data_IF_884149658624
#
_entry.id   IF_884149658624
#
_cell.length_a   1.000
_cell.length_b   1.000
_cell.length_c   1.000
_cell.angle_alpha   90.00
_cell.angle_beta   90.00
_cell.angle_gamma   90.00
#
_symmetry.space_group_name_H-M   'P 1'
#
loop_
_entity.id
_entity.type
_entity.pdbx_description
1 polymer ?
#
# COMPACT_ATOMS: atom_id res chain seq x y z
N UNK A 1 -21.00 -3.78 -32.47
CA UNK A 1 -22.33 -4.26 -32.17
C UNK A 1 -22.61 -5.74 -31.89
N UNK A 2 -23.60 -6.04 -31.18
CA UNK A 2 -23.64 -7.63 -30.60
C UNK A 2 -24.45 -8.13 -31.79
N UNK A 3 -24.57 -10.03 -31.94
CA UNK A 3 -25.19 -10.08 -32.93
C UNK A 3 -26.68 -9.45 -32.85
N UNK A 4 -27.52 -9.80 -31.65
CA UNK A 4 -28.54 -9.01 -31.12
C UNK A 4 -28.99 -7.89 -31.36
N UNK A 5 -28.31 -6.92 -31.02
CA UNK A 5 -28.10 -5.51 -31.65
C UNK A 5 -28.34 -5.39 -32.77
N UNK A 6 -27.91 -6.36 -33.84
CA UNK A 6 -27.91 -5.91 -34.98
C UNK A 6 -29.49 -6.05 -35.30
N UNK A 7 -30.31 -7.44 -34.72
CA UNK A 7 -31.34 -7.93 -35.36
C UNK A 7 -32.38 -6.64 -34.62
N UNK A 8 -32.48 -6.35 -33.79
CA UNK A 8 -33.09 -5.26 -33.20
C UNK A 8 -32.79 -3.74 -33.61
N UNK A 9 -32.05 -3.66 -33.84
CA UNK A 9 -31.80 -1.84 -34.78
C UNK A 9 -32.37 -2.18 -36.15
N UNK A 10 -32.89 -3.17 -37.16
CA UNK A 10 -33.10 -3.47 -38.24
C UNK A 10 -34.43 -4.21 -38.07
N UNK A 11 -35.10 -4.71 -37.35
CA UNK A 11 -36.07 -5.27 -37.16
C UNK A 11 -37.62 -4.62 -37.69
N UNK A 12 -37.57 -3.07 -37.84
CA UNK A 12 -38.64 -2.45 -38.45
C UNK A 12 -38.22 -2.72 -39.85
N UNK A 13 -37.15 -3.23 -40.38
CA UNK A 13 -37.26 -2.71 -41.93
C UNK A 13 -36.99 -4.36 -42.61
N UNK A 14 -37.00 -5.28 -41.40
CA UNK A 14 -36.72 -6.90 -42.40
C UNK A 14 -37.37 -7.77 -41.23
N UNK A 15 -38.29 -8.78 -41.73
CA UNK A 15 -38.41 -9.80 -40.78
C UNK A 15 -37.36 -10.14 -40.06
N UNK A 16 -37.91 -10.77 -38.49
CA UNK A 16 -36.79 -10.71 -37.20
C UNK A 16 -36.01 -12.16 -37.57
N UNK A 17 -36.65 -13.30 -38.48
CA UNK A 17 -36.65 -14.51 -38.97
C UNK A 17 -35.15 -14.32 -40.01
N UNK A 18 -35.67 -13.77 -40.98
CA UNK A 18 -34.61 -13.56 -41.70
C UNK A 18 -33.23 -13.18 -41.39
N UNK A 19 -33.30 -12.09 -40.72
CA UNK A 19 -32.00 -11.15 -39.89
C UNK A 19 -31.66 -12.19 -38.65
N UNK A 20 -31.86 -13.35 -38.05
CA UNK A 20 -31.69 -14.09 -37.25
C UNK A 20 -31.18 -15.18 -38.04
N UNK A 21 -31.50 -15.66 -38.91
CA UNK A 21 -30.71 -15.80 -39.89
C UNK A 21 -29.49 -16.33 -40.53
N UNK A 22 -29.55 -14.76 -41.29
CA UNK A 22 -28.21 -14.08 -41.30
C UNK A 22 -27.18 -14.10 -40.67
N UNK A 23 -27.25 -13.62 -39.13
CA UNK A 23 -26.49 -13.56 -37.93
C UNK A 23 -26.16 -14.59 -37.38
N UNK A 24 -27.00 -15.79 -37.89
CA UNK A 24 -26.81 -16.95 -37.23
C UNK A 24 -26.77 -17.28 -35.43
N UNK A 25 -28.07 -16.77 -35.15
CA UNK A 25 -28.58 -16.79 -33.65
C UNK A 25 -30.62 -17.14 -33.83
N UNK A 26 -30.71 -17.92 -33.11
CA UNK A 26 -31.69 -18.45 -32.67
C UNK A 26 -32.60 -17.51 -32.30
N UNK A 27 -33.91 -17.21 -32.98
CA UNK A 27 -35.12 -16.26 -32.67
C UNK A 27 -35.34 -16.23 -31.18
N UNK A 28 -35.36 -17.48 -30.53
CA UNK A 28 -36.02 -17.58 -29.08
C UNK A 28 -35.04 -16.75 -28.41
N UNK A 29 -33.48 -16.96 -28.61
CA UNK A 29 -32.53 -15.93 -27.80
C UNK A 29 -32.96 -14.77 -28.24
N UNK A 30 -32.57 -14.33 -29.48
CA UNK A 30 -33.37 -12.67 -29.71
C UNK A 30 -34.38 -12.50 -28.52
N UNK A 31 -35.64 -12.97 -28.64
CA UNK A 31 -36.79 -12.45 -28.21
C UNK A 31 -36.12 -12.69 -26.28
N UNK A 32 -35.84 -13.50 -26.00
CA UNK A 32 -35.32 -13.49 -24.60
C UNK A 32 -34.14 -12.48 -23.93
N UNK A 33 -33.40 -11.75 -25.05
CA UNK A 33 -32.54 -10.53 -25.32
C UNK A 33 -33.19 -9.77 -25.11
N UNK A 34 -34.31 -9.79 -26.11
CA UNK A 34 -35.32 -8.46 -26.07
C UNK A 34 -36.26 -8.15 -24.75
N UNK A 35 -36.54 -9.36 -24.29
CA UNK A 35 -37.09 -9.09 -22.80
C UNK A 35 -36.47 -8.93 -21.39
N UNK A 36 -35.18 -9.31 -21.52
CA UNK A 36 -34.01 -9.14 -20.74
C UNK A 36 -33.63 -7.21 -20.92
N UNK A 37 -34.22 -6.57 -21.81
CA UNK A 37 -33.61 -5.31 -22.35
C UNK A 37 -33.78 -4.31 -20.86
N UNK A 38 -35.00 -4.13 -20.21
CA UNK A 38 -35.23 -3.16 -18.57
C UNK A 38 -34.03 -3.77 -18.07
N UNK A 39 -34.29 -5.53 -17.68
CA UNK A 39 -33.09 -6.02 -16.11
C UNK A 39 -31.80 -5.43 -16.64
N UNK A 40 -30.81 -5.49 -18.00
CA UNK A 40 -29.87 -4.43 -18.62
C UNK A 40 -29.64 -3.12 -18.27
N UNK A 41 -30.80 -2.67 -18.58
CA UNK A 41 -30.79 -1.31 -18.47
C UNK A 41 -30.70 -0.47 -16.83
N UNK A 42 -31.48 -1.14 -15.86
CA UNK A 42 -30.60 -1.23 -14.81
C UNK A 42 -29.86 -1.60 -14.17
N UNK A 43 -29.01 -2.79 -14.36
CA UNK A 43 -27.97 -3.19 -14.40
C UNK A 43 -26.67 -1.57 -14.96
N UNK A 44 -26.43 -1.92 -16.18
CA UNK A 44 -26.30 -0.77 -16.64
C UNK A 44 -26.03 0.71 -15.95
N UNK A 45 -27.19 1.18 -15.16
CA UNK A 45 -27.48 2.29 -14.48
C UNK A 45 -27.11 2.19 -13.17
N UNK A 46 -26.86 0.66 -12.28
CA UNK A 46 -25.77 0.85 -11.50
C UNK A 46 -24.65 0.34 -11.46
N UNK A 47 -24.18 -0.17 -12.59
CA UNK A 47 -22.52 -0.19 -12.99
C UNK A 47 -22.08 1.57 -12.94
N UNK A 48 -23.04 2.22 -13.55
CA UNK A 48 -22.79 3.91 -14.37
C UNK A 48 -22.20 4.47 -12.80
N UNK A 49 -23.62 4.49 -11.98
CA UNK A 49 -23.12 4.99 -10.54
C UNK A 49 -21.96 4.25 -9.94
N UNK A 50 -21.88 3.18 -10.09
CA UNK A 50 -20.72 2.21 -8.90
C UNK A 50 -19.41 3.23 -9.71
N UNK A 51 -19.27 2.89 -11.32
CA UNK A 51 -18.20 3.91 -11.98
C UNK A 51 -17.61 5.35 -11.13
N UNK A 52 -18.82 5.91 -11.33
CA UNK A 52 -18.41 7.72 -10.52
C UNK A 52 -18.21 7.33 -9.28
N UNK A 53 -18.32 6.59 -8.29
CA UNK A 53 -17.93 5.97 -6.90
C UNK A 53 -16.63 5.72 -7.39
N UNK A 54 -16.30 4.28 -7.69
CA UNK A 54 -14.71 3.93 -7.90
C UNK A 54 -13.98 5.51 -8.53
N UNK A 55 -14.44 6.02 -9.43
CA UNK A 55 -13.73 7.52 -9.79
C UNK A 55 -13.48 8.47 -8.89
N UNK A 56 -14.11 8.65 -7.98
CA UNK A 56 -14.09 9.29 -6.75
C UNK A 56 -13.06 8.75 -5.99
N UNK A 57 -13.05 8.15 -5.63
CA UNK A 57 -12.20 7.34 -4.53
C UNK A 57 -10.88 7.32 -5.54
N UNK A 58 -10.52 6.95 -6.55
CA UNK A 58 -9.34 6.94 -7.46
C UNK A 58 -9.04 8.28 -7.37
N UNK A 59 -9.57 9.30 -7.85
CA UNK A 59 -9.11 10.45 -8.17
C UNK A 59 -8.50 11.56 -6.59
N UNK A 60 -9.08 10.65 -5.54
CA UNK A 60 -8.63 11.14 -4.20
C UNK A 60 -6.84 10.43 -3.76
N UNK A 61 -6.52 9.07 -4.40
CA UNK A 61 -5.85 8.28 -4.63
C UNK A 61 -5.05 7.81 -5.48
N UNK A 62 -4.86 8.18 -6.15
CA UNK A 62 -4.70 7.37 -7.62
C UNK A 62 -3.79 6.23 -7.54
N UNK A 63 -3.18 6.13 -6.39
CA UNK A 63 -2.05 4.38 -6.43
C UNK A 63 -3.28 3.50 -5.77
N UNK A 64 -4.39 3.10 -5.43
CA UNK A 64 -5.49 2.67 -4.92
C UNK A 64 -5.82 1.79 -6.47
N UNK A 65 -5.19 0.15 -6.45
CA UNK A 65 -5.91 -0.97 -7.24
C UNK A 65 -7.09 -1.22 -6.59
N UNK A 66 -7.82 -1.94 -7.40
CA UNK A 66 -9.31 -3.13 -7.02
C UNK A 66 -8.84 -3.55 -5.57
N UNK A 67 -8.24 -4.19 -4.87
CA UNK A 67 -8.67 -4.49 -3.19
C UNK A 67 -8.98 -3.27 -2.38
N UNK A 68 -8.28 -2.38 -2.73
CA UNK A 68 -8.32 -1.10 -1.64
C UNK A 68 -9.69 -0.53 -2.22
N UNK A 69 -9.82 -0.37 -3.41
CA UNK A 69 -10.95 0.65 -3.52
C UNK A 69 -11.94 -0.24 -3.30
N UNK A 70 -12.29 -1.57 -3.27
CA UNK A 70 -13.02 -2.41 -2.95
C UNK A 70 -13.71 -2.34 -1.73
N UNK A 71 -12.35 -2.09 -0.77
CA UNK A 71 -12.52 -2.34 0.86
C UNK A 71 -12.99 -0.86 1.56
N UNK A 72 -12.42 0.48 0.07
CA UNK A 72 -13.04 1.52 0.90
C UNK A 72 -14.61 1.55 0.46
N UNK A 73 -15.25 0.90 -0.91
CA UNK A 73 -16.67 1.12 -1.17
C UNK A 73 -17.30 -0.10 0.39
N UNK A 74 -17.03 -0.63 0.23
CA UNK A 74 -17.47 -1.92 1.59
C UNK A 74 -17.18 -0.92 2.80
N UNK A 75 -16.45 -0.15 3.26
CA UNK A 75 -16.29 0.52 4.60
C UNK A 75 -17.35 0.93 5.02
N UNK A 76 -18.13 0.13 6.09
CA UNK A 76 -18.94 0.56 6.83
C UNK A 76 -20.33 0.25 6.36
N UNK A 77 -20.15 -0.61 5.09
CA UNK A 77 -21.53 -1.14 4.38
C UNK A 77 -22.36 -2.17 4.74
N UNK A 78 -23.61 -1.79 4.54
CA UNK A 78 -24.39 -3.62 5.44
C UNK A 78 -23.99 -4.56 4.72
N UNK A 79 -24.00 -5.54 5.08
CA UNK A 79 -23.21 -7.00 3.94
C UNK A 79 -24.00 -7.34 3.19
N UNK A 80 -25.31 -7.11 2.73
CA UNK A 80 -26.21 -7.20 1.98
C UNK A 80 -25.77 -5.95 0.76
N UNK A 81 -25.08 -4.60 0.67
CA UNK A 81 -24.94 -3.72 -0.08
C UNK A 81 -23.56 -3.94 -0.47
N UNK A 82 -22.90 -4.76 0.53
CA UNK A 82 -21.38 -5.02 0.03
C UNK A 82 -21.11 -5.16 -1.50
N UNK A 83 -20.32 -4.60 -2.61
CA UNK A 83 -19.85 -4.90 -3.46
C UNK A 83 -18.70 -5.99 -3.81
N UNK A 84 -18.89 -6.61 -4.70
CA UNK A 84 -17.95 -7.97 -5.28
C UNK A 84 -16.74 -6.83 -6.01
N UNK A 85 -15.38 -7.84 -5.28
CA UNK A 85 -14.34 -7.22 -6.21
C UNK A 85 -14.04 -7.67 -7.60
N UNK A 86 -14.72 -8.60 -7.80
CA UNK A 86 -15.04 -9.58 -9.48
C UNK A 86 -15.64 -7.75 -9.83
N UNK A 87 -16.46 -7.56 -9.67
CA UNK A 87 -17.82 -6.72 -10.15
C UNK A 87 -16.76 -5.10 -10.29
N UNK A 88 -16.02 -4.64 -9.16
CA UNK A 88 -14.91 -3.80 -9.07
C UNK A 88 -13.83 -3.94 -10.00
N UNK A 89 -13.29 -5.10 -10.52
CA UNK A 89 -12.48 -5.34 -11.02
C UNK A 89 -12.92 -5.17 -12.84
N UNK A 90 -14.10 -5.18 -13.01
CA UNK A 90 -14.44 -4.90 -14.14
C UNK A 90 -15.02 -4.26 -14.66
N UNK A 91 -15.07 -3.34 -13.72
CA UNK A 91 -15.31 -1.66 -13.93
C UNK A 91 -14.13 -0.63 -14.08
N UNK A 92 -13.52 -0.84 -12.98
CA UNK A 92 -11.80 -0.07 -13.35
C UNK A 92 -12.02 -0.53 -14.49
N UNK A 93 -11.79 -1.94 -15.44
CA UNK A 93 -10.78 -2.26 -16.68
C UNK A 93 -11.94 -1.38 -17.54
N UNK A 94 -13.14 -1.48 -17.73
CA UNK A 94 -13.92 -0.62 -18.99
C UNK A 94 -13.76 0.84 -18.67
N UNK A 95 -13.42 1.36 -17.38
CA UNK A 95 -13.16 2.20 -17.15
C UNK A 95 -11.83 3.32 -17.42
N UNK A 96 -10.88 2.26 -17.52
CA UNK A 96 -9.69 2.77 -17.90
C UNK A 96 -8.62 2.98 -16.52
N UNK A 97 -9.33 2.51 -15.67
CA UNK A 97 -8.97 2.97 -14.40
C UNK A 97 -7.80 1.93 -13.39
N UNK A 98 -6.59 1.77 -13.58
CA UNK A 98 -5.53 1.58 -13.11
C UNK A 98 -4.82 2.13 -11.54
N UNK A 99 -4.50 1.04 -10.34
CA UNK A 99 -3.60 1.90 -9.63
C UNK A 99 -2.15 1.20 -10.16
N UNK A 100 -1.18 2.05 -9.32
CA UNK A 100 0.13 2.65 -9.61
C UNK A 100 0.40 0.43 -9.24
N UNK A 101 1.82 0.00 -10.38
CA UNK A 101 2.04 -1.13 -10.51
C UNK A 101 3.58 -1.32 -10.02
N UNK A 102 4.20 -2.30 -8.97
CA UNK A 102 5.32 -2.41 -8.69
C UNK A 102 6.19 -2.93 -10.02
N UNK A 103 7.23 -1.83 -10.46
CA UNK A 103 8.22 -2.83 -11.34
C UNK A 103 8.90 -3.68 -10.49
N UNK A 104 9.03 -4.60 -12.00
CA UNK A 104 9.68 -6.16 -11.02
C UNK A 104 11.76 -5.81 -10.60
N UNK A 105 11.81 -5.60 -9.65
CA UNK A 105 13.28 -5.37 -9.50
C UNK A 105 14.32 -6.16 -9.53
N UNK A 106 15.55 -5.67 -10.00
CA UNK A 106 16.67 -6.73 -9.92
C UNK A 106 17.37 -6.33 -8.89
N UNK A 107 18.06 -7.63 -8.78
CA UNK A 107 18.89 -7.80 -7.54
C UNK A 107 20.40 -7.33 -7.79
N UNK A 108 20.61 -6.38 -6.68
CA UNK A 108 22.17 -5.80 -6.98
C UNK A 108 22.95 -6.17 -6.23
N UNK A 109 22.99 -6.54 -4.50
CA UNK A 109 23.68 -6.55 -3.76
C UNK A 109 24.71 -7.99 -3.54
N UNK A 110 25.77 -7.33 -3.47
CA UNK A 110 26.92 -8.65 -2.90
C UNK A 110 26.89 -8.85 -1.72
N UNK A 111 27.75 -9.83 -0.54
CA UNK A 111 27.34 -10.07 0.74
C UNK A 111 28.90 -9.90 0.99
N UNK A 112 29.21 -9.41 2.23
CA UNK A 112 30.24 -9.06 2.52
C UNK A 112 30.94 -9.63 3.67
N UNK A 113 31.29 -10.50 3.90
CA UNK A 113 31.57 -11.72 5.40
C UNK A 113 32.02 -10.76 6.48
N UNK A 114 31.77 -9.71 7.13
CA UNK A 114 31.84 -9.01 8.29
C UNK A 114 31.20 -9.69 9.58
N UNK A 115 32.09 -10.10 10.39
CA UNK A 115 31.60 -10.66 11.90
C UNK A 115 30.72 -10.14 12.25
N UNK A 116 29.41 -11.03 12.47
CA UNK A 116 28.25 -10.13 13.37
C UNK A 116 28.71 -9.76 14.97
N UNK A 117 28.36 -9.09 15.08
CA UNK A 117 28.13 -8.33 16.43
C UNK A 117 26.87 -8.46 17.70
N UNK A 118 26.12 -8.37 16.73
CA UNK A 118 24.63 -7.90 17.36
C UNK A 118 23.79 -9.47 16.70
N UNK A 119 23.01 -9.84 16.99
CA UNK A 119 22.62 -11.48 16.70
C UNK A 119 21.36 -11.12 16.08
N UNK A 120 21.01 -11.44 15.32
CA UNK A 120 19.50 -12.11 14.35
C UNK A 120 18.71 -12.10 14.90
N UNK A 121 17.31 -11.63 16.24
CA UNK A 121 16.38 -12.29 17.09
C UNK A 121 15.07 -12.37 16.16
N UNK A 122 14.76 -11.67 14.98
CA UNK A 122 13.53 -11.75 14.31
C UNK A 122 13.85 -13.05 13.51
N UNK A 123 15.43 -13.64 12.91
CA UNK A 123 14.95 -14.79 11.82
C UNK A 123 14.31 -14.63 10.67
N UNK A 124 13.78 -13.60 10.09
CA UNK A 124 13.32 -12.98 8.85
C UNK A 124 11.39 -13.07 9.34
N UNK A 125 10.98 -13.19 10.60
CA UNK A 125 9.71 -12.81 11.25
C UNK A 125 9.73 -11.34 11.79
N UNK A 126 8.76 -10.35 11.23
CA UNK A 126 8.78 -9.85 11.16
C UNK A 126 7.54 -9.17 11.46
N UNK A 127 7.28 -10.18 11.74
CA UNK A 127 5.24 -10.07 12.35
C UNK A 127 5.65 -9.91 14.35
N UNK A 128 4.64 -9.16 14.78
CA UNK A 128 4.53 -8.88 15.97
C UNK A 128 2.92 -9.20 16.52
N UNK A 129 2.71 -9.30 17.59
CA UNK A 129 1.17 -9.74 18.01
C UNK A 129 0.53 -8.14 18.55
N UNK A 130 1.13 -7.81 19.34
CA UNK A 130 1.35 -6.31 19.62
C UNK A 130 1.76 -5.49 19.09
N UNK A 131 1.32 -3.54 19.13
CA UNK A 131 1.87 -2.34 19.03
C UNK A 131 3.49 -2.77 19.95
N UNK A 132 4.65 -2.12 19.70
CA UNK A 132 5.75 -1.79 19.86
C UNK A 132 6.91 -3.00 20.42
N UNK A 133 6.33 -4.02 19.93
CA UNK A 133 7.31 -5.29 20.15
C UNK A 133 8.55 -5.28 19.17
N UNK A 134 8.04 -5.06 17.87
CA UNK A 134 9.34 -5.12 17.48
C UNK A 134 8.93 -4.15 15.76
N UNK A 135 10.21 -3.07 15.76
CA UNK A 135 10.39 -2.36 14.95
C UNK A 135 11.39 -2.68 13.74
N UNK A 136 11.45 -2.27 12.28
CA UNK A 136 12.24 -2.29 11.72
C UNK A 136 12.50 -1.37 10.93
N UNK A 137 13.95 -0.87 10.84
CA UNK A 137 14.70 0.29 10.67
C UNK A 137 15.31 -0.02 9.18
N UNK A 138 15.36 1.42 8.49
CA UNK A 138 16.20 1.45 7.28
C UNK A 138 16.35 2.66 6.75
N UNK A 139 17.10 3.28 5.83
CA UNK A 139 17.63 4.30 5.64
C UNK A 139 17.60 4.29 3.88
N UNK A 140 16.45 4.78 3.47
CA UNK A 140 16.42 5.27 1.89
C UNK A 140 17.24 6.34 1.37
N UNK A 141 17.54 7.18 -0.09
CA UNK A 141 17.44 8.00 -0.31
C UNK A 141 16.69 8.74 -1.02
N UNK A 142 16.68 9.64 -1.11
CA UNK A 142 15.19 11.20 -1.76
C UNK A 142 15.62 11.59 -2.63
N UNK A 143 16.25 11.34 -4.22
CA UNK A 143 17.22 12.13 -4.98
C UNK A 143 16.07 13.38 -6.00
N UNK A 144 16.77 14.17 -5.71
CA UNK A 144 16.41 15.91 -5.92
C UNK A 144 16.80 15.93 -7.06
N UNK A 145 16.04 17.07 -8.27
CA UNK A 145 16.83 17.14 -9.94
C UNK A 145 17.72 18.13 -9.73
N UNK A 146 18.19 18.53 -8.91
CA UNK A 146 19.85 19.27 -8.84
C UNK A 146 21.08 18.26 -8.72
N UNK A 147 20.40 16.59 -8.11
CA UNK A 147 21.55 15.88 -8.46
C UNK A 147 21.87 16.05 -6.79
N UNK A 148 21.45 16.52 -5.85
CA UNK A 148 21.39 16.27 -4.53
C UNK A 148 21.05 15.21 -3.83
N UNK A 149 21.32 14.72 -2.97
CA UNK A 149 19.88 13.59 -2.31
C UNK A 149 19.61 13.90 -0.88
N UNK A 150 18.61 14.00 -0.47
CA UNK A 150 17.81 13.74 0.74
C UNK A 150 18.15 12.54 1.14
N UNK A 151 18.17 12.02 2.61
CA UNK A 151 17.89 10.45 3.07
C UNK A 151 16.79 10.53 4.42
N UNK A 152 16.57 9.05 4.46
CA UNK A 152 14.79 9.48 5.01
C UNK A 152 15.27 7.94 5.89
N UNK A 153 15.62 8.26 7.20
CA UNK A 153 15.66 7.12 8.37
C UNK A 153 13.79 6.54 8.75
N UNK A 154 13.60 5.49 8.75
CA UNK A 154 12.08 4.46 8.97
C UNK A 154 12.41 3.81 10.11
N UNK A 155 11.31 4.05 11.07
CA UNK A 155 11.24 3.12 12.10
C UNK A 155 9.57 2.70 11.65
N UNK A 156 9.44 1.35 11.67
CA UNK A 156 7.80 0.52 11.09
C UNK A 156 7.80 -0.21 12.19
N UNK A 157 6.37 0.09 12.58
CA UNK A 157 5.73 -1.06 13.62
C UNK A 157 5.57 -2.66 13.06
N UNK A 158 6.62 -3.57 13.52
CA UNK A 158 5.77 -4.78 13.06
C UNK A 158 4.22 -5.76 12.88
N UNK A 159 3.83 -5.19 14.17
CA UNK A 159 2.27 -5.46 14.25
C UNK A 159 1.13 -4.58 13.14
N UNK A 160 1.54 -3.58 13.14
CA UNK A 160 0.52 -2.72 12.41
C UNK A 160 1.04 -2.14 10.94
N UNK A 161 2.20 -1.98 10.45
CA UNK A 161 3.02 -1.34 9.77
C UNK A 161 2.92 0.00 9.71
N UNK A 162 3.03 0.55 11.01
CA UNK A 162 2.88 1.58 11.31
C UNK A 162 3.80 2.42 11.42
N UNK A 163 4.26 3.21 10.66
CA UNK A 163 5.39 4.24 10.80
C UNK A 163 5.34 5.38 11.99
N UNK A 164 6.35 4.46 12.91
CA UNK A 164 6.49 4.95 14.33
C UNK A 164 7.25 6.22 14.31
N UNK A 165 8.22 6.45 13.55
CA UNK A 165 9.42 7.30 13.64
C UNK A 165 9.70 7.38 12.17
N UNK A 166 10.37 8.40 11.93
CA UNK A 166 10.66 9.18 10.82
C UNK A 166 12.32 10.43 11.15
N UNK A 167 12.70 10.50 10.42
CA UNK A 167 13.90 11.79 10.33
C UNK A 167 14.39 12.07 8.29
N UNK A 168 14.28 13.10 8.23
CA UNK A 168 14.76 13.66 7.30
C UNK A 168 16.33 14.32 6.78
N UNK A 169 17.28 13.99 6.65
CA UNK A 169 18.48 15.37 6.71
C UNK A 169 19.17 14.96 5.04
N UNK A 170 20.31 16.00 5.07
CA UNK A 170 21.06 15.90 3.83
C UNK A 170 22.07 14.93 3.68
N UNK A 171 22.06 14.36 5.05
CA UNK A 171 23.26 13.38 5.11
C UNK A 171 22.92 11.90 5.94
N UNK A 172 23.84 10.76 5.65
CA UNK A 172 23.27 9.95 5.99
C UNK A 172 24.09 9.59 7.68
N UNK A 173 24.38 9.84 7.90
CA UNK A 173 25.12 9.90 9.35
C UNK A 173 24.37 9.37 10.50
N UNK A 174 24.76 9.05 11.43
CA UNK A 174 24.14 7.87 12.59
C UNK A 174 23.29 8.85 13.31
N UNK A 175 23.44 10.26 13.43
CA UNK A 175 22.32 10.77 14.28
C UNK A 175 20.79 11.32 13.39
N UNK A 176 20.71 10.95 11.86
CA UNK A 176 19.86 10.65 11.29
C UNK A 176 18.65 9.63 12.31
N UNK A 177 19.40 8.62 12.11
CA UNK A 177 18.68 6.75 12.67
C UNK A 177 18.18 7.16 14.19
N UNK A 178 18.86 7.89 14.85
CA UNK A 178 18.83 8.36 16.69
C UNK A 178 17.83 8.98 16.41
N UNK A 179 17.30 10.52 15.05
CA UNK A 179 16.33 11.62 15.06
C UNK A 179 15.00 10.74 15.40
N UNK A 180 15.22 9.40 14.25
CA UNK A 180 14.41 8.67 13.72
C UNK A 180 13.58 8.01 15.11
N UNK A 181 14.23 7.15 15.56
CA UNK A 181 14.07 6.72 17.00
C UNK A 181 13.79 7.60 18.37
N UNK A 182 14.11 8.29 18.25
CA UNK A 182 13.71 9.19 19.63
C UNK A 182 12.26 9.90 19.03
N UNK A 183 12.02 9.81 17.82
CA UNK A 183 10.06 10.26 16.96
C UNK A 183 9.86 9.28 17.12
N UNK A 184 10.15 7.85 17.06
CA UNK A 184 9.17 6.84 17.77
C UNK A 184 9.23 6.75 18.74
N UNK A 185 9.64 7.04 19.58
CA UNK A 185 9.53 6.82 21.46
C UNK A 185 8.32 8.20 21.40
N UNK A 186 8.78 9.37 20.83
CA UNK A 186 8.14 10.52 21.22
C UNK A 186 6.16 10.52 20.62
N UNK A 187 6.38 9.52 19.55
CA UNK A 187 5.24 8.78 19.24
C UNK A 187 4.71 7.70 19.98
N UNK A 188 5.19 6.94 20.71
CA UNK A 188 4.78 5.99 21.63
C UNK A 188 4.89 6.10 22.94
N UNK A 189 5.24 6.96 23.54
CA UNK A 189 6.02 7.30 24.56
C UNK A 189 6.51 6.56 25.33
N UNK A 190 6.79 5.44 24.80
CA UNK A 190 7.76 4.62 25.27
C UNK A 190 8.21 3.47 24.48
N UNK A 191 9.43 2.92 24.25
CA UNK A 191 9.84 1.68 23.11
C UNK A 191 10.69 0.78 24.21
N UNK A 192 10.75 0.95 25.68
CA UNK A 192 11.39 -0.07 26.61
C UNK A 192 10.79 -1.42 26.27
N UNK A 193 11.72 -2.57 26.39
CA UNK A 193 11.33 -3.73 25.65
C UNK A 193 11.21 -4.55 24.07
N UNK A 194 11.03 -3.58 23.19
CA UNK A 194 10.96 -3.53 21.84
C UNK A 194 12.24 -3.80 21.12
N UNK A 195 12.29 -4.98 20.22
CA UNK A 195 13.23 -5.32 19.40
C UNK A 195 13.48 -4.23 18.11
N UNK A 196 14.62 -3.43 18.15
CA UNK A 196 14.95 -2.72 16.86
C UNK A 196 15.67 -3.45 15.89
N UNK A 197 15.08 -4.30 14.38
CA UNK A 197 15.74 -4.72 13.10
C UNK A 197 16.55 -3.85 12.23
N UNK A 198 17.22 -4.06 11.96
CA UNK A 198 17.88 -3.25 10.82
C UNK A 198 19.18 -4.29 9.84
N UNK A 199 19.25 -3.67 8.68
CA UNK A 199 20.43 -3.95 8.25
C UNK A 199 21.88 -3.88 8.85
N UNK A 200 22.79 -4.31 8.41
CA UNK A 200 24.65 -3.96 8.68
C UNK A 200 24.82 -2.73 8.27
N UNK A 201 24.17 -1.78 8.44
CA UNK A 201 24.96 -0.44 7.78
C UNK A 201 25.51 -0.03 8.56
N UNK A 202 26.43 1.14 8.53
CA UNK A 202 27.68 1.30 9.53
C UNK A 202 27.04 2.37 10.60
N UNK A 203 25.99 3.27 10.06
CA UNK A 203 24.86 3.81 11.20
C UNK A 203 24.48 3.11 11.67
N UNK A 204 23.55 2.10 11.90
CA UNK A 204 23.37 1.32 12.87
C UNK A 204 24.35 0.06 14.03
N UNK A 205 25.42 -0.21 13.24
CA UNK A 205 26.49 -0.91 14.05
C UNK A 205 27.44 0.20 14.97
N UNK A 206 27.21 1.75 14.85
CA UNK A 206 27.70 2.64 15.57
C UNK A 206 27.53 2.55 16.93
N UNK A 207 28.61 2.73 17.68
CA UNK A 207 28.86 2.87 19.56
C UNK A 207 27.28 4.13 19.87
N UNK A 208 27.27 4.89 18.90
CA UNK A 208 26.42 6.07 19.35
C UNK A 208 25.05 5.57 19.19
N UNK A 209 24.53 4.70 18.52
CA UNK A 209 23.42 4.44 17.76
C UNK A 209 23.20 2.83 19.20
N UNK A 210 24.37 2.26 19.71
CA UNK A 210 24.07 1.52 20.65
C UNK A 210 23.25 1.78 21.74
N UNK A 211 24.23 2.58 22.15
CA UNK A 211 24.19 3.78 23.55
C UNK A 211 22.78 4.19 24.02
N UNK A 212 21.99 4.84 22.37
CA UNK A 212 20.57 5.33 22.19
C UNK A 212 19.94 4.40 22.51
N UNK A 213 19.98 3.41 22.09
CA UNK A 213 18.62 1.77 21.94
C UNK A 213 18.92 1.40 23.31
N UNK A 214 19.79 1.50 24.76
CA UNK A 214 20.52 1.18 25.36
C UNK A 214 19.08 1.84 26.39
N UNK A 215 19.51 3.45 25.84
CA UNK A 215 19.00 4.35 26.56
C UNK A 215 17.28 4.67 26.73
N UNK A 216 17.08 4.04 25.63
CA UNK A 216 15.81 4.15 25.31
C UNK A 216 14.78 2.31 25.84
N UNK A 217 16.11 1.55 26.59
CA UNK A 217 15.58 0.42 26.22
C UNK A 217 14.83 -0.75 25.39
N UNK A 218 15.36 -0.69 24.47
CA UNK A 218 15.32 -1.23 23.20
C UNK A 218 16.72 -2.38 22.75
N UNK A 219 16.33 -3.32 22.00
CA UNK A 219 17.47 -4.29 21.85
C UNK A 219 17.63 -4.19 20.64
N UNK A 220 18.69 -4.41 20.15
CA UNK A 220 19.26 -4.34 18.84
C UNK A 220 19.25 -5.61 18.26
N UNK A 221 18.75 -5.70 16.95
CA UNK A 221 18.69 -7.20 16.45
C UNK A 221 19.07 -6.77 14.81
N UNK A 222 19.74 -7.51 13.96
CA UNK A 222 20.66 -7.58 12.40
C UNK A 222 20.55 -8.47 11.48
N UNK A 223 19.77 -8.88 10.47
CA UNK A 223 19.69 -9.43 9.52
C UNK A 223 21.09 -10.15 9.32
N UNK A 224 20.82 -11.59 8.92
CA UNK A 224 22.45 -11.77 8.16
C UNK A 224 22.61 -10.96 7.01
N UNK A 225 24.29 -10.75 7.15
CA UNK A 225 25.24 -10.25 5.93
C UNK A 225 25.20 -10.76 4.46
N UNK A 226 24.35 -10.24 3.80
CA UNK A 226 24.22 -10.34 2.16
C UNK A 226 23.00 -10.92 2.02
N UNK A 227 21.53 -10.77 2.40
CA UNK A 227 20.29 -10.95 2.46
C UNK A 227 19.77 -9.89 2.29
N UNK A 228 18.83 -9.26 0.67
CA UNK A 228 17.83 -8.47 1.22
C UNK A 228 15.96 -8.85 1.90
N UNK A 229 16.12 -10.06 2.06
CA UNK A 229 14.96 -10.35 2.62
C UNK A 229 14.58 -10.27 4.14
N UNK A 230 16.13 -9.96 4.78
CA UNK A 230 16.29 -9.78 6.27
C UNK A 230 15.72 -8.21 6.41
N UNK A 231 15.36 -6.92 5.14
CA UNK A 231 14.84 -5.86 5.29
C UNK A 231 13.62 -5.73 4.61
N UNK A 232 13.14 -7.01 3.60
CA UNK A 232 12.09 -6.92 3.38
C UNK A 232 10.56 -6.02 3.54
N UNK A 233 10.13 -6.04 5.17
CA UNK A 233 9.30 -4.83 5.69
C UNK A 233 9.60 -3.31 4.89
N UNK A 234 11.10 -3.00 5.04
CA UNK A 234 11.54 -1.71 5.26
C UNK A 234 11.73 -1.30 3.65
N UNK A 235 12.38 -2.54 3.23
CA UNK A 235 12.23 -2.09 1.31
C UNK A 235 10.59 -2.20 0.44
N UNK A 236 10.32 -3.18 1.00
CA UNK A 236 8.76 -2.41 1.06
C UNK A 236 8.49 -1.20 0.86
N UNK A 237 8.05 -0.77 1.55
CA UNK A 237 7.69 0.75 2.59
C UNK A 237 8.56 1.74 1.39
N UNK A 238 9.75 1.59 1.58
CA UNK A 238 10.16 2.57 0.71
C UNK A 238 10.34 2.81 -0.74
N UNK A 239 10.22 1.52 -1.21
CA UNK A 239 9.66 1.24 -2.77
C UNK A 239 8.17 1.79 -2.85
N UNK A 240 7.26 1.53 -2.08
CA UNK A 240 5.88 2.06 -2.24
C UNK A 240 5.46 3.72 -2.01
N UNK A 241 6.76 4.20 -0.59
CA UNK A 241 6.85 5.79 -0.81
C UNK A 241 7.36 6.40 -2.13
N UNK A 242 8.49 5.97 -2.66
CA UNK A 242 8.74 6.85 -4.44
C UNK A 242 8.29 6.75 -5.15
N UNK A 243 7.17 5.28 -5.51
CA UNK A 243 6.04 4.97 -6.48
C UNK A 243 5.09 5.74 -6.36
N UNK A 244 4.69 6.23 -5.06
CA UNK A 244 3.59 6.92 -4.53
C UNK A 244 3.40 8.68 -4.49
N UNK A 245 5.01 8.54 -4.14
CA UNK A 245 5.14 10.27 -4.17
C UNK A 245 5.90 10.64 -5.41
N UNK A 246 6.57 9.84 -6.34
CA UNK A 246 7.19 10.35 -7.81
C UNK A 246 6.35 9.91 -8.88
N UNK A 247 5.37 9.06 -8.90
CA UNK A 247 4.22 9.06 -9.52
C UNK A 247 4.94 8.47 -11.42
N UNK A 248 5.82 8.17 -11.18
CA UNK A 248 7.08 7.44 -12.22
C UNK A 248 8.38 8.59 -12.65
N UNK A 249 8.15 9.77 -12.03
CA UNK A 249 9.26 10.93 -12.00
C UNK A 249 10.66 9.94 -11.21
N UNK A 250 11.93 10.46 -11.39
CA UNK A 250 13.25 10.00 -11.37
C UNK A 250 13.38 10.73 -9.71
N UNK A 251 12.99 11.99 -9.53
CA UNK A 251 13.55 13.00 -8.40
C UNK A 251 12.69 14.03 -8.27
N UNK A 252 12.62 14.38 -7.07
CA UNK A 252 12.05 15.69 -6.92
C UNK A 252 12.52 16.82 -7.27
N UNK A 253 11.28 17.56 -7.42
CA UNK A 253 11.67 19.50 -8.32
C UNK A 253 12.99 19.72 -7.21
N UNK A 254 12.89 19.97 -5.78
CA UNK A 254 13.80 20.41 -5.08
C UNK A 254 13.44 19.60 -3.62
N UNK A 255 14.25 20.67 -2.39
CA UNK A 255 14.46 19.60 -1.08
C UNK A 255 13.52 19.62 -0.25
N UNK A 256 12.51 21.29 -0.75
CA UNK A 256 11.35 21.65 0.07
C UNK A 256 10.28 21.05 -0.39
N UNK A 257 9.91 20.31 -1.75
CA UNK A 257 8.98 19.66 -2.55
C UNK A 257 9.10 18.13 -1.63
N UNK A 258 10.13 17.86 -1.76
CA UNK A 258 10.64 16.66 -0.94
C UNK A 258 10.21 16.48 0.04
N UNK A 259 10.75 16.95 0.85
CA UNK A 259 10.02 17.25 2.50
C UNK A 259 8.51 17.37 2.68
N UNK A 260 8.29 18.28 1.90
CA UNK A 260 6.47 18.50 2.21
C UNK A 260 5.53 17.09 1.71
N UNK A 261 6.30 16.90 0.54
CA UNK A 261 5.50 15.22 -0.24
C UNK A 261 5.65 14.21 0.64
N UNK A 262 6.84 14.05 1.68
CA UNK A 262 7.18 12.69 1.83
C UNK A 262 6.46 12.78 3.63
N UNK A 263 6.32 13.89 4.31
CA UNK A 263 5.20 14.60 5.46
C UNK A 263 3.88 13.87 5.10
N UNK A 264 3.38 14.87 4.06
CA UNK A 264 2.13 14.53 3.45
C UNK A 264 1.68 12.88 3.09
N UNK A 265 2.69 12.16 2.82
CA UNK A 265 2.38 11.13 2.56
C UNK A 265 2.84 9.95 3.17
N UNK A 266 3.54 10.46 4.60
CA UNK A 266 3.49 9.43 6.16
C UNK A 266 2.10 9.93 6.73
N UNK A 267 1.98 11.17 6.54
CA UNK A 267 0.63 11.32 7.20
C UNK A 267 -0.59 10.49 6.60
N UNK A 268 -0.78 10.42 5.82
CA UNK A 268 -1.39 9.74 4.59
C UNK A 268 -1.32 7.96 4.79
N UNK A 269 -0.35 7.61 4.85
CA UNK A 269 0.45 5.74 5.00
C UNK A 269 -0.60 5.97 6.24
N UNK A 270 -0.30 6.25 7.57
CA UNK A 270 -0.62 5.87 9.00
C UNK A 270 -2.29 6.30 9.27
N UNK A 271 -2.89 7.23 8.63
CA UNK A 271 -3.99 7.36 8.86
C UNK A 271 -5.33 7.23 7.36
N UNK A 272 -5.00 6.85 6.36
CA UNK A 272 -6.07 6.81 5.44
C UNK A 272 -5.60 5.51 4.94
N UNK A 273 -4.09 5.26 3.91
CA UNK A 273 -3.65 4.40 3.03
C UNK A 273 -4.16 2.97 3.46
N UNK A 274 -4.66 2.33 2.78
CA UNK A 274 -5.22 0.96 3.39
C UNK A 274 -4.40 -0.28 2.97
N UNK A 275 -4.07 -0.92 4.37
CA UNK A 275 -2.90 -1.91 3.85
C UNK A 275 -3.62 -3.49 3.87
N UNK A 276 -3.08 -4.49 3.53
CA UNK A 276 -3.62 -5.73 3.09
C UNK A 276 -2.89 -6.74 4.62
N UNK A 277 -1.92 -6.43 4.86
CA UNK A 277 -1.55 -6.69 6.32
C UNK A 277 -2.45 -6.28 7.75
N UNK A 278 -3.34 -5.68 7.69
CA UNK A 278 -4.11 -4.79 8.42
C UNK A 278 -5.63 -5.09 8.06
N UNK A 279 -5.33 -5.78 7.73
CA UNK A 279 -6.99 -6.29 6.73
C UNK A 279 -7.95 -5.24 6.10
N UNK A 280 -7.01 -4.56 5.24
CA UNK A 280 -7.24 -3.43 4.42
C UNK A 280 -7.83 -2.26 5.37
N UNK A 281 -7.46 -2.12 6.56
CA UNK A 281 -7.28 -0.71 7.35
C UNK A 281 -6.41 0.17 7.35
N UNK A 282 -6.18 1.34 7.74
CA UNK A 282 -4.70 2.17 7.72
C UNK A 282 -4.39 1.55 8.90
N UNK A 283 -2.97 1.57 9.32
CA UNK A 283 -2.39 1.36 10.75
C UNK A 283 -2.66 1.76 11.93
N UNK A 284 -2.93 3.31 11.91
CA UNK A 284 -3.44 3.67 13.34
C UNK A 284 -4.88 3.17 13.73
N UNK A 285 -5.95 2.83 12.81
CA UNK A 285 -7.21 2.14 12.61
C UNK A 285 -6.93 0.69 13.26
N UNK A 286 -6.02 0.18 12.77
CA UNK A 286 -5.69 -1.24 13.15
C UNK A 286 -5.50 -1.32 14.48
N UNK A 287 -4.81 -0.40 14.89
CA UNK A 287 -4.16 -0.28 16.14
C UNK A 287 -5.33 0.01 17.67
N UNK A 288 -6.26 1.08 17.21
CA UNK A 288 -7.16 1.52 17.67
C UNK A 288 -7.88 0.40 18.00
N UNK A 289 -8.24 -0.20 16.91
CA UNK A 289 -9.15 -1.68 17.21
C UNK A 289 -8.70 -2.81 17.69
N UNK A 290 -7.46 -3.05 17.53
CA UNK A 290 -7.04 -3.98 18.58
C UNK A 290 -6.92 -3.99 20.16
N UNK A 291 -6.93 -2.43 20.67
CA UNK A 291 -6.73 -2.13 21.93
C UNK A 291 -7.69 -2.14 22.22
N UNK A 292 -9.32 -1.50 21.75
CA UNK A 292 -10.28 -2.02 22.02
C UNK A 292 -10.72 -3.07 22.24
N UNK A 293 -10.66 -4.03 21.59
CA UNK A 293 -10.76 -5.39 21.73
C UNK A 293 -9.95 -5.96 22.75
N UNK A 294 -9.33 -5.66 22.80
CA UNK A 294 -8.41 -6.12 24.52
C UNK A 294 -8.98 -5.66 25.61
N UNK A 295 -9.72 -4.24 25.57
CA UNK A 295 -10.42 -3.48 26.71
C UNK A 295 -11.97 -4.32 26.83
N UNK A 296 -12.45 -4.68 25.85
CA UNK A 296 -13.77 -5.79 25.66
C UNK A 296 -13.58 -7.28 26.28
N UNK A 297 -12.12 -8.01 26.50
CA UNK A 297 -11.86 -9.07 27.08
C UNK A 297 -11.23 -8.86 28.02
N UNK A 298 -11.24 -7.99 28.40
CA UNK A 298 -10.38 -7.67 30.31
C UNK A 298 -11.56 -7.54 31.23
#
# INVERSE_FOLDING_TARGET
MTRFQFVADHRDAFEVKRLCEIVDVARSSFYAWLAAAPARAVRASADAALAQRIRAIHDTDCAQGVPRITAELNDGADPTARVNHKRVARIMRQEQIAGLRLRRRLRTTVPDPAEQTVPDLLGRDFTAEEPNQRYVGDITYLPVADGTNLYLATVIDGFSRRLAGWAIAEHMRTDLIIDALSAARDTRGSLAGAIFHSDHGAQYTSRAFAEHCRALGVTQSMGSVGTSADNALAESFNATLKRETLRGGHAWPNEHTCRREVFRWVTRYNTRRRHSWCGQQPPITYEQRHAATLQLAA
#
